data_IF_376273226716
#
_entry.id   IF_376273226716
#
_cell.length_a   1.000
_cell.length_b   1.000
_cell.length_c   1.000
_cell.angle_alpha   90.00
_cell.angle_beta   90.00
_cell.angle_gamma   90.00
#
_symmetry.space_group_name_H-M   'P 1'
#
loop_
_entity.id
_entity.type
_entity.pdbx_description
1 polymer ?
#
# COMPACT_ATOMS: atom_id res chain seq x y z
N UNK A 1 -9.41 -23.51 3.19
CA UNK A 1 -9.11 -22.67 2.54
C UNK A 1 -8.94 -22.94 0.98
N UNK A 2 -8.20 -24.07 0.63
CA UNK A 2 -8.17 -24.66 -0.65
C UNK A 2 -9.39 -25.51 -1.61
N UNK A 3 -10.54 -25.47 -0.76
CA UNK A 3 -11.80 -25.05 -0.83
C UNK A 3 -12.92 -24.12 -1.64
N UNK A 4 -12.23 -23.23 -1.25
CA UNK A 4 -12.89 -22.21 -1.82
C UNK A 4 -12.22 -21.41 -3.73
N UNK A 5 -11.25 -22.62 -4.30
CA UNK A 5 -10.55 -22.03 -5.28
C UNK A 5 -10.13 -20.83 -5.33
N UNK A 6 -9.67 -20.32 -4.20
CA UNK A 6 -8.56 -19.06 -4.21
C UNK A 6 -7.26 -19.61 -4.26
N UNK A 7 -6.45 -18.74 -4.23
CA UNK A 7 -4.80 -19.07 -4.59
C UNK A 7 -4.12 -17.51 -3.99
N UNK A 8 -3.16 -17.40 -4.18
CA UNK A 8 -2.29 -16.61 -3.34
C UNK A 8 -2.71 -15.61 -2.21
N UNK A 9 -3.10 -17.10 -0.95
CA UNK A 9 -2.60 -16.35 0.25
C UNK A 9 -1.45 -16.27 1.06
N UNK A 10 -1.64 -14.54 1.51
CA UNK A 10 -0.35 -14.31 1.92
C UNK A 10 0.27 -13.20 1.13
N UNK A 11 0.31 -13.32 -0.30
CA UNK A 11 0.19 -12.18 -1.22
C UNK A 11 -0.63 -10.89 -0.52
N UNK A 12 -0.47 -9.61 -1.58
CA UNK A 12 -1.12 -8.82 -1.29
C UNK A 12 -2.68 -8.59 -2.06
N UNK A 13 -3.20 -9.08 -3.42
CA UNK A 13 -4.14 -9.86 -3.35
C UNK A 13 -4.58 -11.29 -3.76
N UNK A 14 -6.09 -11.22 -3.31
CA UNK A 14 -6.15 -12.54 -3.76
C UNK A 14 -6.66 -12.79 -4.97
N UNK A 15 -6.04 -14.33 -5.16
CA UNK A 15 -6.43 -14.67 -6.81
C UNK A 15 -7.55 -15.46 -7.29
N UNK A 16 -8.79 -15.17 -7.79
CA UNK A 16 -10.05 -16.14 -8.31
C UNK A 16 -9.75 -16.49 -9.33
N UNK A 17 -10.32 -17.57 -10.15
CA UNK A 17 -10.53 -18.39 -11.28
C UNK A 17 -11.60 -17.23 -12.16
N UNK A 18 -11.55 -16.51 -13.00
CA UNK A 18 -12.84 -16.09 -13.78
C UNK A 18 -13.34 -16.89 -14.73
N UNK A 19 -12.27 -17.24 -15.78
CA UNK A 19 -12.44 -18.10 -16.56
C UNK A 19 -11.43 -19.07 -16.94
N UNK A 20 -11.32 -19.84 -18.15
CA UNK A 20 -9.85 -20.87 -18.48
C UNK A 20 -8.59 -19.90 -18.86
N UNK A 21 -8.42 -18.51 -19.26
CA UNK A 21 -7.42 -17.57 -19.29
C UNK A 21 -7.11 -16.57 -18.50
N UNK A 22 -8.30 -16.27 -17.33
CA UNK A 22 -8.06 -14.97 -16.51
C UNK A 22 -8.59 -15.23 -14.93
N UNK A 23 -8.04 -14.50 -14.06
CA UNK A 23 -8.28 -14.40 -12.56
C UNK A 23 -8.45 -12.69 -12.09
N UNK A 24 -9.67 -13.01 -11.60
CA UNK A 24 -10.33 -12.06 -10.80
C UNK A 24 -8.78 -11.10 -9.59
N UNK A 25 -8.43 -10.16 -9.83
CA UNK A 25 -7.67 -10.38 -8.34
C UNK A 25 -8.34 -9.06 -7.22
N UNK A 26 -8.19 -9.00 -6.11
CA UNK A 26 -9.18 -8.47 -5.37
C UNK A 26 -8.35 -8.03 -3.80
N UNK A 27 -8.22 -6.96 -3.51
CA UNK A 27 -7.57 -6.52 -2.13
C UNK A 27 -8.40 -5.47 -1.51
N UNK A 28 -8.47 -5.91 0.21
CA UNK A 28 -9.43 -5.02 0.86
C UNK A 28 -8.79 -4.24 2.10
N UNK A 29 -8.84 -3.08 2.23
CA UNK A 29 -7.59 -2.72 3.04
C UNK A 29 -8.42 -1.22 3.56
N UNK A 30 -7.97 -0.76 4.79
CA UNK A 30 -8.52 0.27 5.45
C UNK A 30 -7.53 1.39 5.78
N UNK A 31 -7.58 3.18 5.91
CA UNK A 31 -6.93 4.05 6.24
C UNK A 31 -6.38 4.30 7.87
N UNK A 32 -6.96 3.14 8.40
CA UNK A 32 -6.79 2.89 9.90
C UNK A 32 -6.90 4.14 10.59
N UNK A 33 -5.24 4.37 11.28
CA UNK A 33 -5.40 5.58 12.50
C UNK A 33 -5.02 6.91 12.23
N UNK A 34 -4.91 6.73 10.63
CA UNK A 34 -4.00 8.15 10.08
C UNK A 34 -5.99 9.11 10.12
N UNK A 35 -6.62 8.32 10.12
CA UNK A 35 -7.92 9.28 10.33
C UNK A 35 -8.00 10.11 11.32
N UNK A 36 -7.51 9.94 12.20
CA UNK A 36 -7.64 10.43 13.52
C UNK A 36 -7.00 11.90 13.20
N UNK A 37 -5.70 11.87 13.01
CA UNK A 37 -4.67 12.81 12.59
C UNK A 37 -5.08 13.68 11.73
N UNK A 38 -5.39 12.70 10.53
CA UNK A 38 -6.22 13.74 9.15
C UNK A 38 -7.25 14.58 9.22
N UNK A 39 -7.90 13.97 10.36
CA UNK A 39 -9.36 14.75 10.57
C UNK A 39 -8.85 15.83 11.47
N UNK A 40 -8.69 15.63 12.62
CA UNK A 40 -7.88 16.48 13.44
C UNK A 40 -7.20 17.89 12.41
N UNK A 41 -6.83 17.85 11.13
CA UNK A 41 -5.81 18.79 10.36
C UNK A 41 -6.79 19.27 9.60
N UNK A 42 -8.15 18.58 9.10
CA UNK A 42 -9.51 19.16 7.83
C UNK A 42 -8.58 18.43 6.80
N UNK A 43 -7.84 17.52 6.62
CA UNK A 43 -7.22 16.45 5.38
C UNK A 43 -8.02 15.22 5.21
N UNK A 44 -9.25 14.97 5.30
CA UNK A 44 -9.87 13.85 6.09
C UNK A 44 -9.46 13.53 3.92
N UNK A 45 -9.66 14.53 3.30
CA UNK A 45 -9.67 13.98 1.48
C UNK A 45 -8.25 13.46 1.08
N UNK A 46 -7.28 13.55 1.83
CA UNK A 46 -5.81 12.63 1.59
C UNK A 46 -6.28 11.18 2.11
N UNK A 47 -7.01 10.87 3.23
CA UNK A 47 -7.17 9.42 3.16
C UNK A 47 -8.20 8.86 2.41
N UNK A 48 -9.07 9.69 1.98
CA UNK A 48 -9.64 9.10 0.64
C UNK A 48 -9.16 8.76 -0.58
N UNK A 49 -7.83 9.36 -0.77
CA UNK A 49 -6.76 9.02 -1.85
C UNK A 49 -5.91 8.61 -1.29
N UNK A 50 -5.34 7.86 0.18
CA UNK A 50 -4.74 6.78 0.83
C UNK A 50 -5.63 5.27 0.42
N UNK A 51 -6.91 5.15 0.76
CA UNK A 51 -7.69 3.98 0.76
C UNK A 51 -7.61 3.52 -0.90
N UNK A 52 -7.89 4.41 -1.46
CA UNK A 52 -7.85 3.75 -3.19
C UNK A 52 -6.85 3.50 -3.79
N UNK A 53 -5.51 4.48 -3.33
CA UNK A 53 -3.95 4.35 -3.98
C UNK A 53 -3.64 2.82 -3.39
N UNK A 54 -3.88 2.61 -1.71
CA UNK A 54 -3.65 1.07 -1.30
C UNK A 54 -4.40 -0.08 -2.19
N UNK A 55 -5.49 -0.16 -2.50
CA UNK A 55 -6.50 -1.08 -2.76
C UNK A 55 -5.78 -1.24 -3.86
N UNK A 56 -5.64 -0.54 -4.88
CA UNK A 56 -5.30 -0.35 -6.15
C UNK A 56 -3.86 -0.87 -6.07
N UNK A 57 -2.64 -0.20 -5.84
CA UNK A 57 -1.42 -0.88 -5.30
C UNK A 57 -1.37 -2.34 -5.27
N UNK A 58 -2.19 -2.57 -4.07
CA UNK A 58 -1.99 -4.06 -3.77
C UNK A 58 -2.80 -4.98 -4.98
N UNK A 59 -3.70 -4.79 -5.67
CA UNK A 59 -3.88 -5.97 -7.18
C UNK A 59 -2.32 -5.63 -8.40
N UNK A 60 -2.19 -4.67 -8.17
CA UNK A 60 -0.93 -4.02 -9.15
C UNK A 60 0.02 -5.07 -8.60
N UNK A 61 0.17 -5.75 -7.75
CA UNK A 61 1.26 -6.41 -7.20
C UNK A 61 1.50 -7.85 -7.82
N UNK A 62 0.46 -8.60 -8.40
CA UNK A 62 0.55 -9.41 -9.11
C UNK A 62 0.09 -9.44 -10.64
N UNK A 63 0.40 -8.26 -11.29
CA UNK A 63 0.45 -8.31 -12.30
C UNK A 63 -1.12 -7.91 -13.02
N UNK A 64 -2.02 -7.68 -11.94
CA UNK A 64 -3.29 -7.36 -12.94
C UNK A 64 -3.25 -5.79 -13.12
N UNK A 65 -4.41 -5.81 -13.42
CA UNK A 65 -5.37 -4.52 -14.51
C UNK A 65 -6.46 -3.63 -13.22
N UNK A 66 -6.17 -2.68 -12.94
CA UNK A 66 -7.41 -2.69 -11.61
C UNK A 66 -8.47 -2.26 -12.50
N UNK A 67 -9.69 -2.75 -12.33
CA UNK A 67 -10.92 -2.23 -13.14
C UNK A 67 -12.33 -1.22 -11.76
N UNK A 68 -12.45 -1.42 -10.81
CA UNK A 68 -13.04 -1.09 -9.76
C UNK A 68 -12.70 -0.96 -8.77
N UNK A 69 -13.15 0.20 -7.88
CA UNK A 69 -13.24 0.27 -6.22
C UNK A 69 -14.68 0.24 -5.49
N UNK A 70 -14.58 -0.24 -4.55
CA UNK A 70 -15.90 -0.16 -3.79
C UNK A 70 -15.44 0.31 -2.44
N UNK A 71 -16.00 1.28 -1.48
CA UNK A 71 -15.83 1.79 -0.86
C UNK A 71 -16.82 1.76 1.10
N UNK A 72 -16.23 1.56 1.93
CA UNK A 72 -17.36 1.44 3.13
C UNK A 72 -16.49 2.69 3.94
N UNK A 73 -18.04 3.64 4.19
CA UNK A 73 -17.77 4.75 5.79
C UNK A 73 -18.22 4.03 6.72
N UNK A 74 -17.77 3.77 7.81
CA UNK A 74 -18.50 3.67 9.23
C UNK A 74 -18.09 4.60 10.25
N UNK A 75 -19.28 5.04 10.96
CA UNK A 75 -19.03 6.27 12.39
C UNK A 75 -20.12 6.03 13.28
N UNK A 76 -19.82 6.86 14.23
CA UNK A 76 -20.76 6.51 15.27
C UNK A 76 -22.15 7.31 14.78
N UNK A 77 -21.05 8.98 14.41
CA UNK A 77 -22.57 9.66 13.78
C UNK A 77 -21.90 9.86 12.10
N UNK A 78 -22.83 9.99 11.29
CA UNK A 78 -22.05 10.52 9.85
C UNK A 78 -22.38 11.90 10.33
N UNK A 79 -21.17 12.31 9.31
CA UNK A 79 -20.76 13.60 9.00
C UNK A 79 -20.57 14.23 7.29
N UNK A 80 -21.57 14.42 6.76
CA UNK A 80 -21.73 14.47 5.50
C UNK A 80 -20.54 15.33 4.32
N UNK A 81 -19.72 16.08 5.46
CA UNK A 81 -18.40 16.76 5.00
C UNK A 81 -17.31 15.67 4.94
N UNK A 82 -17.48 15.15 5.78
CA UNK A 82 -16.38 14.23 5.87
C UNK A 82 -16.75 12.81 5.02
N UNK A 83 -17.74 12.83 4.84
CA UNK A 83 -18.11 11.94 3.75
C UNK A 83 -17.89 12.00 2.35
N UNK A 84 -18.01 13.44 1.83
CA UNK A 84 -17.94 13.85 1.14
C UNK A 84 -16.34 14.03 0.71
N UNK A 85 -15.59 14.55 1.70
CA UNK A 85 -14.34 14.76 1.75
C UNK A 85 -13.36 13.35 0.85
N UNK A 86 -13.77 12.29 2.00
CA UNK A 86 -13.13 10.76 1.72
C UNK A 86 -13.63 10.05 0.28
N UNK A 87 -14.76 10.49 -0.02
CA UNK A 87 -15.45 10.17 -1.13
C UNK A 87 -14.72 10.99 -2.18
N UNK A 88 -14.68 12.07 -2.17
CA UNK A 88 -13.50 13.14 -3.07
C UNK A 88 -12.13 12.49 -3.34
N UNK A 89 -11.42 12.33 -2.35
CA UNK A 89 -10.10 11.55 -2.32
C UNK A 89 -9.73 10.61 -3.03
N UNK A 90 -11.02 9.75 -2.95
CA UNK A 90 -10.74 8.37 -3.43
C UNK A 90 -11.49 8.53 -4.95
N UNK A 91 -12.40 9.10 -5.54
CA UNK A 91 -12.43 9.06 -6.49
C UNK A 91 -11.74 10.21 -7.47
N UNK A 92 -10.66 10.73 -6.75
CA UNK A 92 -9.51 11.44 -7.66
C UNK A 92 -8.28 10.34 -7.87
N UNK A 93 -7.99 9.56 -7.37
CA UNK A 93 -7.37 8.32 -7.71
C UNK A 93 -7.96 7.67 -8.38
N UNK A 94 -9.36 6.92 -8.55
CA UNK A 94 -9.69 6.26 -9.23
C UNK A 94 -9.95 7.10 -10.52
N UNK A 95 -9.82 8.03 -10.74
CA UNK A 95 -10.04 8.61 -12.40
C UNK A 95 -8.30 8.80 -12.64
N UNK A 96 -7.33 9.46 -11.91
CA UNK A 96 -5.64 9.00 -12.26
C UNK A 96 -5.71 7.52 -12.61
N UNK A 97 -6.19 6.59 -12.05
CA UNK A 97 -6.17 5.17 -12.52
C UNK A 97 -7.40 4.75 -13.50
N UNK A 98 -7.88 5.67 -14.29
CA UNK A 98 -8.99 4.55 -14.81
C UNK A 98 -9.84 3.67 -14.17
N UNK A 99 -10.02 3.70 -13.04
CA UNK A 99 -10.84 2.50 -12.61
C UNK A 99 -11.87 3.30 -12.12
N UNK A 100 -12.93 2.53 -11.96
CA UNK A 100 -14.21 3.08 -11.68
C UNK A 100 -14.67 3.10 -10.43
N UNK A 101 -15.30 3.93 -9.26
CA UNK A 101 -15.89 4.05 -8.22
C UNK A 101 -17.18 3.84 -8.72
N UNK A 102 -17.33 2.29 -8.68
CA UNK A 102 -18.77 2.05 -8.65
C UNK A 102 -19.78 1.93 -7.59
N UNK A 103 -19.46 2.21 -6.03
CA UNK A 103 -20.22 2.39 -4.69
C UNK A 103 -19.95 2.20 -3.59
N UNK A 104 -20.16 1.73 -3.09
CA UNK A 104 -20.21 1.53 -1.50
C UNK A 104 -21.06 1.52 -0.42
N UNK A 105 -20.65 1.74 0.70
CA UNK A 105 -21.84 1.41 1.64
C UNK A 105 -21.62 2.48 2.78
N UNK A 106 -22.43 3.20 3.30
CA UNK A 106 -22.33 4.43 4.46
C UNK A 106 -23.34 4.15 5.62
N UNK A 107 -22.26 4.04 6.67
CA UNK A 107 -23.27 3.14 8.01
C UNK A 107 -23.13 4.12 9.45
N UNK A 108 -23.78 4.35 10.14
CA UNK A 108 -24.26 5.11 11.12
C UNK A 108 -24.20 4.02 12.25
N UNK A 109 -23.24 3.68 13.40
CA UNK A 109 -23.49 2.60 14.08
C UNK A 109 -22.77 3.40 15.44
N UNK A 110 -24.00 3.91 15.95
CA UNK A 110 -23.99 4.18 17.60
C UNK A 110 -23.92 3.02 18.50
N UNK A 111 -22.91 3.21 19.48
CA UNK A 111 -22.66 1.97 20.07
C UNK A 111 -21.40 0.95 19.63
N UNK A 112 -21.29 0.30 17.95
CA UNK A 112 -19.86 0.17 17.85
C UNK A 112 -18.86 1.01 17.85
N UNK A 113 -19.28 2.25 17.12
CA UNK A 113 -17.87 3.68 16.94
C UNK A 113 -18.28 4.18 18.40
N UNK A 114 -17.39 4.67 19.24
CA UNK A 114 -17.66 5.70 20.08
C UNK A 114 -17.45 7.26 19.46
N UNK A 115 -18.18 8.06 20.09
CA UNK A 115 -18.41 9.44 19.70
C UNK A 115 -17.12 9.68 19.23
N UNK A 116 -17.31 10.56 18.28
CA UNK A 116 -16.42 10.53 17.40
C UNK A 116 -15.71 10.23 16.51
N UNK A 117 -15.50 9.01 16.46
CA UNK A 117 -14.77 7.33 15.58
C UNK A 117 -15.43 7.46 14.41
N UNK A 118 -14.46 7.22 13.05
CA UNK A 118 -14.98 7.48 11.91
C UNK A 118 -13.75 6.06 11.79
N UNK A 119 -14.42 4.88 10.31
CA UNK A 119 -13.73 4.19 9.94
C UNK A 119 -13.84 4.35 8.14
N UNK A 120 -13.06 3.87 7.59
CA UNK A 120 -13.10 4.10 6.09
C UNK A 120 -12.03 2.78 5.49
N UNK A 121 -12.72 1.92 5.05
CA UNK A 121 -12.44 1.11 4.30
C UNK A 121 -12.82 0.94 2.37
N UNK A 122 -11.95 0.09 1.75
CA UNK A 122 -12.27 -0.23 0.50
C UNK A 122 -11.80 -1.61 -0.32
N UNK A 123 -12.20 -2.09 -1.27
CA UNK A 123 -12.14 -2.65 -2.35
C UNK A 123 -11.92 -3.20 -3.60
N UNK A 124 -10.30 -3.20 -3.91
CA UNK A 124 -10.28 -3.16 -5.28
C UNK A 124 -10.11 -4.37 -5.96
N UNK A 125 -10.58 -4.08 -7.11
CA UNK A 125 -11.64 -5.56 -7.77
C UNK A 125 -10.60 -5.16 -9.36
N UNK A 126 -9.66 -6.51 -9.83
CA UNK A 126 -8.55 -6.17 -11.15
C UNK A 126 -8.72 -7.76 -11.75
N UNK A 127 -8.16 -7.23 -12.95
CA UNK A 127 -8.08 -8.62 -13.91
C UNK A 127 -6.35 -8.95 -14.20
N UNK A 128 -5.90 -10.24 -14.51
CA UNK A 128 -4.75 -10.37 -14.79
C UNK A 128 -5.03 -11.82 -15.74
N UNK A 129 -4.44 -12.07 -17.34
CA UNK A 129 -4.24 -13.22 -17.86
C UNK A 129 -3.13 -13.74 -16.89
N UNK A 130 -3.65 -15.32 -17.03
CA UNK A 130 -2.96 -16.51 -16.32
C UNK A 130 -1.65 -16.64 -16.42
N UNK A 131 -1.02 -16.21 -18.00
CA UNK A 131 0.47 -16.17 -17.90
C UNK A 131 1.31 -14.92 -18.01
N UNK A 132 0.45 -13.87 -17.23
CA UNK A 132 0.89 -12.43 -16.68
C UNK A 132 1.15 -12.51 -15.59
N UNK A 133 0.99 -13.36 -14.45
CA UNK A 133 0.48 -13.13 -13.04
C UNK A 133 2.48 -13.12 -12.85
N UNK A 134 2.19 -12.18 -11.57
CA UNK A 134 3.99 -11.78 -11.74
C UNK A 134 3.84 -11.83 -9.53
N UNK A 135 4.49 -13.43 -9.10
CA UNK A 135 3.90 -14.18 -8.08
C UNK A 135 5.26 -13.99 -7.32
N UNK A 136 6.59 -13.56 -7.64
CA UNK A 136 8.16 -13.84 -7.05
C UNK A 136 8.90 -15.35 -7.38
N UNK A 137 7.73 -16.37 -8.30
CA UNK A 137 8.14 -17.80 -8.54
C UNK A 137 9.30 -17.75 -9.25
N UNK A 138 9.51 -16.48 -10.02
CA UNK A 138 11.16 -16.99 -10.87
C UNK A 138 12.13 -15.95 -10.31
N UNK A 139 12.34 -15.63 -8.93
CA UNK A 139 13.37 -15.08 -8.51
C UNK A 139 14.11 -15.88 -8.04
N UNK A 140 15.47 -15.37 -8.24
CA UNK A 140 16.84 -16.33 -8.13
C UNK A 140 17.89 -15.19 -7.27
N UNK A 141 18.75 -15.88 -6.82
CA UNK A 141 19.68 -15.71 -5.83
C UNK A 141 20.39 -14.38 -6.84
N UNK A 142 20.62 -13.20 -6.42
CA UNK A 142 21.34 -12.07 -7.64
C UNK A 142 20.34 -11.07 -8.29
N UNK A 143 19.34 -11.35 -8.13
CA UNK A 143 18.28 -10.33 -8.73
C UNK A 143 18.20 -9.19 -7.71
N UNK A 144 18.49 -7.76 -8.39
CA UNK A 144 17.82 -7.25 -7.88
C UNK A 144 16.44 -6.26 -7.18
N UNK A 145 16.44 -5.56 -5.97
CA UNK A 145 15.54 -5.20 -5.48
C UNK A 145 15.39 -3.49 -6.00
N UNK A 146 14.61 -3.11 -6.50
CA UNK A 146 14.50 -1.62 -7.29
C UNK A 146 13.55 -1.06 -6.40
N UNK A 147 13.94 0.04 -5.66
CA UNK A 147 12.85 0.88 -5.02
C UNK A 147 12.50 1.95 -5.84
N UNK A 148 10.82 2.35 -5.45
CA UNK A 148 10.59 3.55 -5.80
C UNK A 148 9.38 4.00 -4.72
N UNK A 149 10.20 5.77 -4.56
CA UNK A 149 9.80 7.08 -3.74
C UNK A 149 8.38 6.94 -3.32
N UNK A 150 8.40 6.80 -1.65
CA UNK A 150 6.71 6.70 -1.46
C UNK A 150 6.80 8.95 -1.28
N UNK A 151 5.65 8.95 -0.66
CA UNK A 151 5.21 11.07 -0.79
C UNK A 151 6.07 11.12 0.53
N UNK A 152 6.21 10.15 1.69
CA UNK A 152 6.19 10.22 3.23
C UNK A 152 6.11 8.45 3.92
N UNK A 153 5.16 8.94 5.05
CA UNK A 153 4.70 8.27 5.83
C UNK A 153 3.99 7.13 5.28
N UNK A 154 2.32 7.55 4.16
CA UNK A 154 1.42 6.93 3.37
C UNK A 154 0.45 6.77 4.57
N UNK A 155 -0.13 5.97 4.71
CA UNK A 155 -1.20 5.59 5.66
C UNK A 155 -0.79 4.42 6.74
N UNK A 156 0.47 4.08 6.79
CA UNK A 156 0.64 2.87 7.61
C UNK A 156 1.88 3.88 8.97
N UNK A 157 1.29 2.91 10.32
CA UNK A 157 2.37 3.70 11.19
C UNK A 157 1.98 4.22 12.48
N UNK A 158 0.56 4.96 11.55
CA UNK A 158 0.40 5.89 12.16
C UNK A 158 -0.26 6.09 13.79
N UNK A 159 -0.42 4.82 14.42
CA UNK A 159 -0.63 4.45 15.88
C UNK A 159 0.78 4.97 16.36
N UNK A 160 2.09 4.85 15.89
CA UNK A 160 3.33 4.97 16.14
C UNK A 160 3.57 6.93 16.23
N UNK A 161 3.12 6.95 14.93
CA UNK A 161 3.31 8.51 14.43
C UNK A 161 2.21 9.51 15.81
N UNK A 162 1.02 8.85 15.97
CA UNK A 162 0.16 9.74 17.00
C UNK A 162 1.11 9.79 18.59
N UNK A 163 1.74 8.49 19.19
CA UNK A 163 2.65 8.68 20.31
C UNK A 163 3.53 9.67 19.97
N UNK A 164 4.09 9.79 18.95
CA UNK A 164 5.25 10.96 18.91
C UNK A 164 4.79 12.01 18.64
N UNK A 165 3.48 12.75 18.26
CA UNK A 165 2.55 13.98 18.01
C UNK A 165 2.45 14.17 19.33
N UNK A 166 2.52 13.50 20.74
CA UNK A 166 2.11 13.63 21.83
C UNK A 166 3.08 14.40 22.49
N UNK A 167 4.68 14.20 22.19
CA UNK A 167 5.28 14.76 22.81
C UNK A 167 5.90 15.61 22.18
N UNK A 168 5.94 15.81 20.45
CA UNK A 168 6.57 16.60 19.82
C UNK A 168 6.01 16.70 18.61
N UNK A 169 5.23 17.89 17.89
CA UNK A 169 4.24 18.35 16.67
C UNK A 169 5.52 18.33 15.77
N UNK A 170 5.13 17.86 14.89
CA UNK A 170 4.94 17.61 13.28
C UNK A 170 4.13 18.26 12.10
N UNK A 171 4.89 18.99 11.73
CA UNK A 171 4.19 20.33 10.31
C UNK A 171 4.42 19.63 9.01
N UNK A 172 5.36 18.97 8.49
CA UNK A 172 5.81 18.66 7.21
C UNK A 172 4.64 17.97 6.35
N UNK A 173 4.50 18.07 5.20
CA UNK A 173 3.66 17.78 4.25
C UNK A 173 3.92 16.43 4.00
N UNK A 174 4.57 15.70 4.21
CA UNK A 174 5.51 14.53 4.09
C UNK A 174 4.54 13.61 5.31
N UNK A 175 3.95 13.73 6.65
CA UNK A 175 3.18 13.48 7.27
C UNK A 175 1.98 12.71 6.74
N UNK A 176 1.22 13.79 6.25
CA UNK A 176 0.28 13.95 6.02
C UNK A 176 -0.53 13.23 4.52
N UNK A 177 1.26 13.24 3.47
CA UNK A 177 1.06 12.87 1.92
C UNK A 177 -0.19 11.43 1.56
N UNK A 178 -0.53 12.02 0.33
CA UNK A 178 -1.39 10.57 0.17
C UNK A 178 -0.13 9.49 -0.23
N UNK A 179 -0.60 8.62 -0.09
CA UNK A 179 -0.40 6.98 -0.68
C UNK A 179 0.37 7.49 -2.22
N UNK A 180 1.58 7.06 -2.71
CA UNK A 180 1.62 7.52 -4.55
C UNK A 180 0.85 6.00 -4.91
N UNK A 181 0.03 6.15 -6.31
CA UNK A 181 -0.28 5.57 -7.20
C UNK A 181 0.99 5.01 -7.87
N UNK A 182 1.40 3.39 -7.69
CA UNK A 182 2.50 3.43 -8.36
C UNK A 182 1.94 1.92 -10.21
N UNK A 183 0.53 2.73 -10.52
CA UNK A 183 0.18 2.23 -11.43
C UNK A 183 1.49 2.05 -12.97
N UNK A 184 1.58 3.61 -13.06
CA UNK A 184 2.47 3.73 -14.42
C UNK A 184 3.88 2.67 -13.90
N UNK A 185 4.49 2.65 -12.74
CA UNK A 185 6.03 2.10 -12.69
C UNK A 185 5.33 0.53 -13.21
N UNK A 186 4.53 -0.01 -12.08
CA UNK A 186 3.74 -1.06 -12.29
C UNK A 186 3.80 -1.63 -13.87
N UNK A 187 3.16 -0.82 -14.45
CA UNK A 187 2.74 -1.50 -16.44
C UNK A 187 4.09 -1.39 -16.71
N UNK A 188 4.87 -0.28 -16.36
CA UNK A 188 6.41 0.01 -17.40
C UNK A 188 7.11 -1.52 -17.32
N UNK A 189 7.24 -2.27 -15.80
CA UNK A 189 7.79 -3.37 -15.54
C UNK A 189 7.36 -4.18 -15.42
N UNK A 190 6.01 -4.39 -15.82
CA UNK A 190 5.07 -5.31 -16.16
C UNK A 190 6.12 -6.91 -17.02
N UNK A 191 6.63 -6.46 -17.83
CA UNK A 191 7.62 -7.54 -18.91
C UNK A 191 8.99 -8.09 -18.24
N UNK A 192 8.93 -7.25 -17.11
CA UNK A 192 10.72 -7.86 -16.91
C UNK A 192 10.66 -7.75 -15.08
N UNK A 193 9.41 -7.73 -14.55
CA UNK A 193 9.82 -7.68 -13.01
C UNK A 193 9.08 -9.17 -12.76
N UNK A 194 9.86 -9.84 -11.34
CA UNK A 194 9.32 -11.02 -11.53
C UNK A 194 9.08 -11.10 -10.15
N UNK A 195 8.41 -9.60 -9.19
CA UNK A 195 7.61 -9.56 -7.83
C UNK A 195 8.08 -8.05 -8.08
N UNK A 196 6.43 -7.61 -7.12
CA UNK A 196 6.01 -6.39 -6.31
C UNK A 196 5.93 -6.41 -5.63
N UNK A 197 6.73 -5.48 -4.52
CA UNK A 197 6.24 -5.34 -3.10
C UNK A 197 5.62 -3.91 -2.84
N UNK A 198 4.15 -4.19 -2.52
CA UNK A 198 3.37 -2.88 -1.71
C UNK A 198 4.05 -2.10 -0.12
N UNK A 199 4.52 -1.41 -0.13
CA UNK A 199 5.46 -1.48 0.97
C UNK A 199 4.33 -0.44 1.77
N UNK A 200 3.70 -1.14 3.16
CA UNK A 200 2.75 -0.97 3.55
C UNK A 200 3.35 -1.48 5.28
N UNK A 201 2.17 -1.76 6.05
CA UNK A 201 2.80 -1.79 7.79
C UNK A 201 3.61 -3.40 7.60
N UNK A 202 4.52 -3.63 8.16
CA UNK A 202 5.78 -4.27 8.17
C UNK A 202 7.49 -3.92 7.65
N UNK A 203 7.08 -2.38 7.04
CA UNK A 203 8.00 -1.84 6.50
C UNK A 203 8.63 -2.84 5.05
N UNK A 204 9.77 -2.49 4.41
CA UNK A 204 10.42 -3.08 3.48
C UNK A 204 10.61 -4.35 3.40
N UNK A 205 11.42 -5.20 4.77
CA UNK A 205 11.76 -6.40 5.01
C UNK A 205 10.43 -7.24 4.84
N UNK A 206 9.02 -6.82 5.59
CA UNK A 206 7.77 -8.02 5.79
C UNK A 206 7.59 -7.53 4.39
N UNK A 207 7.21 -6.86 3.61
CA UNK A 207 6.82 -6.83 2.24
C UNK A 207 7.66 -7.21 1.45
N UNK A 208 8.41 -7.43 1.45
CA UNK A 208 9.93 -8.39 0.64
C UNK A 208 9.71 -10.09 0.17
N UNK A 209 9.44 -10.24 2.22
CA UNK A 209 9.16 -11.87 2.71
C UNK A 209 7.79 -12.24 1.68
N UNK A 210 7.19 -11.66 1.50
CA UNK A 210 5.71 -12.18 1.06
C UNK A 210 5.67 -12.43 -0.39
N UNK A 211 6.81 -11.94 -0.99
CA UNK A 211 6.93 -12.28 -2.46
C UNK A 211 7.95 -13.39 -2.55
N UNK A 212 9.03 -12.82 -2.00
CA UNK A 212 10.21 -13.67 -1.87
C UNK A 212 10.42 -15.12 -1.75
N UNK A 213 10.78 -16.06 -2.88
CA UNK A 213 10.35 -17.32 -2.45
C UNK A 213 11.17 -18.30 -0.74
N UNK A 214 10.53 -18.97 -0.19
CA UNK A 214 11.36 -20.26 0.73
C UNK A 214 13.28 -20.20 0.69
N UNK A 215 13.86 -19.77 1.32
CA UNK A 215 15.52 -20.23 1.35
C UNK A 215 16.00 -19.37 0.50
N UNK A 216 15.47 -18.02 0.34
CA UNK A 216 15.50 -16.71 0.01
C UNK A 216 15.85 -15.43 0.97
N UNK A 217 16.12 -14.66 0.71
CA UNK A 217 16.08 -13.23 1.58
C UNK A 217 16.22 -11.81 0.35
N UNK A 218 15.65 -11.10 1.31
CA UNK A 218 16.26 -9.76 0.29
C UNK A 218 17.21 -8.93 1.62
N UNK A 219 18.52 -8.72 0.99
CA UNK A 219 19.61 -7.75 1.69
C UNK A 219 19.64 -6.28 1.24
N UNK A 220 19.16 -5.80 1.71
CA UNK A 220 18.94 -4.46 2.04
C UNK A 220 20.18 -3.47 1.81
N UNK A 221 20.25 -2.43 1.33
CA UNK A 221 21.04 -1.68 1.48
C UNK A 221 20.58 -0.24 2.23
N UNK A 222 20.74 0.06 3.29
CA UNK A 222 19.66 1.52 3.80
C UNK A 222 20.27 2.76 3.68
N UNK A 223 21.70 2.33 2.98
CA UNK A 223 21.73 3.85 2.38
C UNK A 223 22.40 3.97 1.15
N UNK A 224 21.36 3.29 0.32
CA UNK A 224 20.65 3.30 -1.35
C UNK A 224 19.94 4.65 -1.70
N UNK A 225 18.98 5.41 -0.58
CA UNK A 225 18.08 6.59 -0.99
C UNK A 225 17.99 7.37 0.07
N UNK A 226 17.68 8.63 -0.43
CA UNK A 226 17.31 9.82 0.93
C UNK A 226 16.28 9.24 1.01
N UNK A 227 16.06 8.73 2.70
CA UNK A 227 14.81 9.43 3.44
C UNK A 227 13.84 10.56 3.61
N UNK A 228 12.55 10.96 3.40
CA UNK A 228 11.81 12.39 3.63
C UNK A 228 12.26 12.37 5.18
N UNK A 229 12.18 13.52 5.21
CA UNK A 229 12.45 14.13 6.54
C UNK A 229 11.44 13.88 7.59
N UNK A 230 10.48 13.62 7.62
CA UNK A 230 9.28 13.16 8.48
C UNK A 230 10.01 11.53 9.23
N UNK A 231 11.13 10.75 8.36
CA UNK A 231 11.39 9.80 9.33
C UNK A 231 13.09 10.18 10.43
N UNK A 232 13.46 11.36 10.00
CA UNK A 232 14.15 11.68 10.69
C UNK A 232 13.65 12.22 12.03
N UNK A 233 12.63 13.12 11.55
CA UNK A 233 11.44 13.53 13.03
C UNK A 233 11.09 12.28 13.98
N UNK A 234 10.56 11.33 13.50
CA UNK A 234 10.59 9.91 13.88
C UNK A 234 11.59 9.40 14.62
N UNK A 235 13.00 9.33 14.23
CA UNK A 235 13.99 8.37 14.60
C UNK A 235 14.25 9.49 15.94
N UNK A 236 14.10 10.39 16.60
CA UNK A 236 14.47 11.50 17.59
C UNK A 236 13.96 10.40 18.55
N UNK A 237 12.69 9.82 18.31
CA UNK A 237 11.85 8.85 19.41
C UNK A 237 11.67 7.64 19.64
N UNK A 238 11.76 7.14 17.92
CA UNK A 238 11.53 5.74 17.83
C UNK A 238 12.89 4.97 17.45
N UNK A 239 13.33 4.11 17.79
CA UNK A 239 14.33 2.81 17.79
C UNK A 239 14.71 2.72 15.65
N UNK A 240 15.52 2.45 15.81
CA UNK A 240 15.50 2.06 13.99
C UNK A 240 15.42 0.77 13.47
N UNK A 241 15.37 0.06 14.24
CA UNK A 241 14.56 -1.31 14.17
C UNK A 241 13.28 -1.26 14.10
N UNK A 242 12.60 -0.68 14.70
CA UNK A 242 11.33 -0.68 15.53
C UNK A 242 11.10 0.96 13.90
N UNK A 243 11.36 1.17 13.41
CA UNK A 243 11.28 2.00 12.19
C UNK A 243 10.66 1.31 10.94
N UNK A 244 12.29 0.09 10.59
CA UNK A 244 12.56 0.14 9.13
C UNK A 244 11.71 -1.72 9.46
N UNK A 245 10.98 -2.14 10.73
CA UNK A 245 9.73 -2.48 10.78
C UNK A 245 8.40 -2.16 10.66
N UNK A 246 8.20 -0.90 10.88
CA UNK A 246 6.75 -0.26 11.14
C UNK A 246 6.38 0.53 9.86
N UNK A 247 7.63 1.26 9.20
CA UNK A 247 7.34 2.40 7.65
C UNK A 247 8.05 1.79 6.31
N UNK A 248 7.47 2.47 5.71
CA UNK A 248 8.13 2.56 4.49
C UNK A 248 9.77 3.16 4.36
N UNK A 249 9.71 4.39 4.91
CA UNK A 249 11.02 5.13 4.73
C UNK A 249 11.54 5.66 3.93
N UNK A 250 10.83 6.24 3.18
CA UNK A 250 10.70 6.68 1.81
C UNK A 250 11.01 5.81 0.20
N UNK A 251 10.31 4.50 0.48
CA UNK A 251 10.51 3.25 -0.61
C UNK A 251 8.96 2.96 -0.39
N UNK A 252 8.14 3.63 -1.30
CA UNK A 252 6.66 3.18 -0.97
C UNK A 252 6.30 1.99 -2.13
N UNK A 253 7.34 1.34 -2.50
CA UNK A 253 6.96 0.15 -4.26
C UNK A 253 8.28 -0.30 -3.98
N UNK A 254 8.42 -1.97 -4.13
CA UNK A 254 9.53 -2.44 -4.82
C UNK A 254 9.39 -3.45 -6.05
N UNK A 255 10.01 -3.34 -6.87
CA UNK A 255 10.22 -4.64 -7.75
C UNK A 255 11.83 -5.48 -7.62
N UNK A 256 11.28 -6.55 -7.97
CA UNK A 256 12.47 -7.31 -8.35
C UNK A 256 12.57 -8.10 -9.65
N UNK A 257 13.93 -7.50 -10.04
CA UNK A 257 14.35 -7.84 -11.49
C UNK A 257 15.58 -8.22 -11.59
N UNK A 258 15.76 -9.25 -12.73
CA UNK A 258 17.11 -10.00 -12.83
C UNK A 258 18.06 -9.04 -13.35
N UNK A 259 17.94 -7.81 -13.71
CA UNK A 259 19.20 -6.62 -13.60
C UNK A 259 18.70 -5.16 -13.97
N UNK A 260 18.76 -4.43 -13.19
CA UNK A 260 18.53 -3.37 -12.87
C UNK A 260 18.93 -1.92 -14.45
N UNK A 261 18.24 -1.13 -14.78
CA UNK A 261 18.33 -0.13 -15.89
C UNK A 261 19.11 1.14 -15.14
N UNK A 262 19.65 1.67 -16.25
CA UNK A 262 20.52 3.04 -15.85
C UNK A 262 19.25 3.95 -15.35
N UNK A 263 19.45 4.27 -14.14
CA UNK A 263 18.50 5.53 -13.49
C UNK A 263 17.73 5.37 -12.74
N UNK A 264 17.84 3.40 -12.54
CA UNK A 264 16.60 2.87 -11.20
C UNK A 264 17.23 2.30 -10.19
N UNK A 265 16.68 3.31 -8.17
CA UNK A 265 17.01 3.07 -7.56
C UNK A 265 17.39 1.26 -6.75
N UNK A 266 18.72 0.75 -7.11
CA UNK A 266 18.86 -0.79 -6.33
C UNK A 266 19.19 -0.42 -5.14
N UNK A 267 17.93 -0.82 -4.34
CA UNK A 267 18.09 -0.45 -2.60
C UNK A 267 18.22 -1.83 -2.29
N UNK A 268 18.56 -2.96 -2.90
CA UNK A 268 18.89 -4.19 -2.19
C UNK A 268 19.35 -5.33 -3.60
N UNK A 269 19.46 -7.08 -2.83
CA UNK A 269 19.86 -7.67 -3.75
C UNK A 269 18.71 -9.29 -2.99
N UNK A 270 18.79 -9.99 -3.82
CA UNK A 270 18.30 -11.69 -3.73
C UNK A 270 19.43 -12.30 -3.06
N UNK A 271 19.30 -13.16 -2.00
CA UNK A 271 20.54 -13.74 -1.73
C UNK A 271 19.65 -15.23 -1.20
N UNK A 272 20.63 -16.44 -0.94
CA UNK A 272 20.44 -17.57 -0.24
C UNK A 272 19.88 -17.15 1.13
N UNK A 273 18.87 -17.48 2.15
CA UNK A 273 18.98 -17.80 3.40
C UNK A 273 19.98 -18.18 3.98
#
# INVERSE_FOLDING_TARGET
MESTGATGFGAFAGLHPLDGQRFLAASTDGVGTKLIVARARGRLRDCGADLAAHCINDVLTCGAEPLMLLDYVAANEIRLEEVAELVEGAAAVCREAGVALVGGETAELPGIYAEGELDFAGTAVGVVHRTEVIDGSTIEAGDSVIGFPSAGVHANGFTLVRRVLEVEDYDGQDLLAPTRLYLDVARALRGRAKAFAHITGGGIPGNLERVVPDGQTAELDWDAWQRPPVFAWLARHVAEEELRCVFNLGIGWCAVVAEPMVGETVIGRIREA
#
